data_IF_986091816575
#
_entry.id   IF_986091816575
#
_cell.length_a   1.000
_cell.length_b   1.000
_cell.length_c   1.000
_cell.angle_alpha   90.00
_cell.angle_beta   90.00
_cell.angle_gamma   90.00
#
_symmetry.space_group_name_H-M   'P 1'
#
loop_
_entity.id
_entity.type
_entity.pdbx_description
1 polymer ?
#
# COMPACT_ATOMS: atom_id res chain seq x y z
N UNK A 1 -5.37 9.82 -45.70
CA UNK A 1 -5.32 8.86 -44.88
C UNK A 1 -5.46 9.73 -43.74
N UNK A 2 -6.75 9.71 -42.90
CA UNK A 2 -6.65 11.07 -41.83
C UNK A 2 -6.89 9.67 -40.60
N UNK A 3 -5.97 9.84 -40.25
CA UNK A 3 -5.52 9.00 -38.88
C UNK A 3 -6.83 9.76 -37.80
N UNK A 4 -8.32 9.05 -37.28
CA UNK A 4 -8.61 9.13 -36.70
C UNK A 4 -7.89 9.54 -35.47
N UNK A 5 -7.94 10.96 -34.80
CA UNK A 5 -7.25 11.51 -33.42
C UNK A 5 -8.11 11.11 -32.12
N UNK A 6 -8.10 9.49 -31.58
CA UNK A 6 -8.49 9.56 -30.91
C UNK A 6 -8.40 9.65 -28.91
N UNK A 7 -9.47 10.51 -28.95
CA UNK A 7 -8.90 11.26 -27.93
C UNK A 7 -7.57 10.41 -26.71
N UNK A 8 -6.82 11.54 -25.87
CA UNK A 8 -5.97 11.05 -25.40
C UNK A 8 -6.53 10.30 -23.92
N UNK A 9 -6.04 8.91 -23.74
CA UNK A 9 -6.61 8.06 -22.85
C UNK A 9 -5.67 7.68 -21.96
N UNK A 10 -6.09 8.37 -20.37
CA UNK A 10 -5.71 8.22 -19.19
C UNK A 10 -4.62 6.86 -18.72
N UNK A 11 -5.70 5.89 -19.45
CA UNK A 11 -4.89 4.30 -19.04
C UNK A 11 -4.36 4.06 -20.23
N UNK A 12 -3.61 4.68 -21.12
CA UNK A 12 -3.37 3.98 -22.25
C UNK A 12 -1.73 4.43 -21.67
N UNK A 13 -0.82 3.58 -21.08
CA UNK A 13 0.52 4.21 -20.46
C UNK A 13 1.72 3.95 -21.47
N UNK A 14 2.11 4.63 -21.71
CA UNK A 14 3.51 4.27 -22.88
C UNK A 14 4.45 3.45 -21.91
N UNK A 15 5.45 2.89 -22.88
CA UNK A 15 6.10 1.47 -22.17
C UNK A 15 6.95 1.93 -21.28
N UNK A 16 8.04 3.25 -21.73
CA UNK A 16 8.63 3.53 -20.71
C UNK A 16 8.31 3.86 -19.33
N UNK A 17 7.00 4.52 -19.38
CA UNK A 17 6.43 4.63 -17.66
C UNK A 17 5.86 3.42 -17.20
N UNK A 18 5.35 2.48 -17.93
CA UNK A 18 5.32 0.85 -17.26
C UNK A 18 6.70 0.66 -16.85
N UNK A 19 8.13 0.36 -17.63
CA UNK A 19 9.33 0.21 -17.21
C UNK A 19 10.08 1.41 -15.75
N UNK A 20 9.47 2.16 -15.24
CA UNK A 20 9.58 3.16 -14.60
C UNK A 20 8.77 2.54 -13.23
N UNK A 21 7.67 2.42 -13.56
CA UNK A 21 6.31 2.08 -12.35
C UNK A 21 7.03 0.12 -12.03
N UNK A 22 7.45 -0.73 -12.72
CA UNK A 22 8.72 -1.60 -12.81
C UNK A 22 9.88 -1.63 -12.10
N UNK A 23 10.98 -0.76 -12.00
CA UNK A 23 11.48 -0.30 -11.73
C UNK A 23 11.74 0.18 -9.98
N UNK A 24 10.57 1.18 -9.85
CA UNK A 24 10.38 1.36 -8.65
C UNK A 24 9.49 0.51 -7.91
N UNK A 25 8.84 -0.54 -8.35
CA UNK A 25 8.22 -1.82 -7.70
C UNK A 25 9.37 -2.83 -6.70
N UNK A 26 10.27 -3.11 -8.13
CA UNK A 26 11.80 -4.05 -7.88
C UNK A 26 12.69 -2.85 -6.27
N UNK A 27 12.95 -1.72 -6.62
CA UNK A 27 13.06 -0.89 -5.87
C UNK A 27 12.81 -1.22 -4.62
N UNK A 28 11.49 -1.22 -3.89
CA UNK A 28 10.65 -1.41 -3.11
C UNK A 28 10.52 -2.58 -2.72
N UNK A 29 10.39 -3.58 -3.56
CA UNK A 29 10.97 -4.85 -2.88
C UNK A 29 12.22 -5.57 -2.26
N UNK A 30 13.20 -4.79 -3.07
CA UNK A 30 14.68 -5.32 -2.47
C UNK A 30 14.96 -4.21 -0.86
N UNK A 31 14.45 -3.13 -1.00
CA UNK A 31 14.26 -2.41 0.32
C UNK A 31 13.22 -3.27 1.52
N UNK A 32 12.15 -4.02 1.23
CA UNK A 32 11.26 -4.33 1.73
C UNK A 32 11.94 -6.12 2.05
N UNK A 33 12.55 -6.76 1.35
CA UNK A 33 14.26 -7.78 2.07
C UNK A 33 14.54 -7.64 2.73
N UNK A 34 15.74 -6.39 2.62
CA UNK A 34 16.82 -5.76 3.53
C UNK A 34 16.22 -5.32 4.95
N UNK A 35 14.96 -5.09 4.72
CA UNK A 35 13.94 -4.76 6.50
C UNK A 35 13.56 -5.75 6.58
N UNK A 36 13.29 -6.83 5.65
CA UNK A 36 13.12 -8.27 6.84
C UNK A 36 14.06 -9.11 6.96
N UNK A 37 15.01 -8.81 6.78
CA UNK A 37 15.89 -9.63 7.00
C UNK A 37 16.62 -10.23 9.00
N UNK A 38 16.27 -11.13 9.60
CA UNK A 38 16.26 -11.78 10.08
C UNK A 38 17.34 -10.83 10.97
N UNK A 39 18.52 -10.82 10.29
CA UNK A 39 20.10 -10.02 10.71
C UNK A 39 19.62 -8.51 11.21
N UNK A 40 18.73 -7.99 10.29
CA UNK A 40 18.66 -6.87 10.90
C UNK A 40 18.48 -6.02 12.17
N UNK A 41 18.63 -5.61 12.69
CA UNK A 41 18.14 -5.31 14.04
C UNK A 41 16.90 -4.30 13.86
N UNK A 42 16.01 -4.56 14.85
CA UNK A 42 14.49 -3.26 14.48
C UNK A 42 14.81 -2.12 14.54
N UNK A 43 16.15 -1.77 15.00
CA UNK A 43 16.12 0.31 15.62
C UNK A 43 17.48 0.31 14.49
N UNK A 44 17.32 1.49 13.55
CA UNK A 44 18.74 1.91 13.57
C UNK A 44 19.54 1.87 14.47
N UNK A 45 19.01 2.74 15.41
CA UNK A 45 20.04 3.61 16.56
C UNK A 45 20.06 2.51 17.85
N UNK A 46 20.88 2.39 18.63
CA UNK A 46 21.12 1.73 19.87
C UNK A 46 20.01 1.91 21.15
N UNK A 47 19.35 0.92 21.03
CA UNK A 47 17.69 1.14 21.89
C UNK A 47 18.33 -0.05 22.48
N UNK A 48 17.52 0.81 24.16
CA UNK A 48 17.48 -0.22 25.17
C UNK A 48 16.43 -1.27 25.51
N UNK A 49 15.65 -1.39 24.18
CA UNK A 49 14.40 -2.35 24.30
C UNK A 49 13.16 -1.67 25.07
N UNK A 50 12.24 -2.42 25.17
CA UNK A 50 11.25 -2.49 25.90
C UNK A 50 10.21 -3.36 26.54
N UNK A 51 9.65 -3.51 27.35
CA UNK A 51 8.46 -4.16 27.65
C UNK A 51 7.25 -3.75 27.65
N UNK A 52 6.28 -4.02 27.60
CA UNK A 52 5.53 -3.31 27.80
C UNK A 52 4.35 -3.96 29.34
N UNK A 53 4.00 -3.52 29.97
CA UNK A 53 3.94 -3.48 31.27
C UNK A 53 2.37 -4.42 31.39
N UNK A 54 2.06 -5.48 31.90
CA UNK A 54 1.01 -6.14 31.86
C UNK A 54 -0.53 -4.82 32.04
N UNK A 55 -1.14 -4.94 31.23
CA UNK A 55 -2.49 -4.11 31.59
C UNK A 55 -3.01 -4.40 32.55
N UNK A 56 -2.92 -3.08 33.42
CA UNK A 56 -3.59 -3.13 35.15
C UNK A 56 -4.87 -2.99 34.68
N UNK A 57 -5.90 -3.46 33.80
CA UNK A 57 -7.16 -3.79 33.78
C UNK A 57 -7.88 -4.52 33.04
N UNK A 58 -6.95 -5.62 33.69
CA UNK A 58 -7.83 -7.38 33.31
C UNK A 58 -8.18 -7.41 31.59
N UNK A 59 -7.49 -6.69 30.56
CA UNK A 59 -8.52 -7.06 29.48
C UNK A 59 -6.91 -7.46 28.94
N UNK A 60 -6.65 -9.04 29.00
CA UNK A 60 -6.36 -9.63 27.74
C UNK A 60 -6.95 -9.19 26.91
N UNK A 61 -5.62 -8.70 25.71
CA UNK A 61 -5.69 -9.00 24.36
C UNK A 61 -5.43 -10.18 24.50
N UNK A 62 -5.56 -11.47 24.25
CA UNK A 62 -4.99 -12.11 25.02
C UNK A 62 -4.13 -12.90 24.12
N UNK A 63 -3.18 -13.30 24.80
CA UNK A 63 -1.69 -13.69 23.89
C UNK A 63 -0.65 -12.56 23.13
N UNK A 64 -0.67 -11.26 22.96
CA UNK A 64 0.22 -10.40 22.94
C UNK A 64 0.97 -9.36 23.64
N UNK A 65 2.44 -9.85 23.94
CA UNK A 65 2.62 -9.20 25.19
C UNK A 65 3.65 -8.12 23.65
N UNK A 66 3.28 -7.04 23.74
CA UNK A 66 4.40 -6.20 22.96
C UNK A 66 5.25 -6.21 23.78
N UNK A 67 6.52 -6.41 23.15
CA UNK A 67 7.99 -6.56 23.50
C UNK A 67 9.42 -6.62 22.35
N UNK A 68 10.20 -5.73 22.59
CA UNK A 68 10.99 -5.45 21.70
C UNK A 68 12.66 -5.74 22.24
N UNK A 69 12.98 -6.20 22.13
CA UNK A 69 14.47 -6.36 22.81
C UNK A 69 15.49 -5.39 22.92
N UNK A 70 16.52 -4.89 23.78
CA UNK A 70 17.64 -4.01 23.53
C UNK A 70 18.42 -4.62 22.17
N UNK A 71 18.89 -3.28 21.41
CA UNK A 71 19.66 -3.37 20.42
C UNK A 71 20.61 -2.10 20.23
N UNK A 72 21.60 -2.82 19.42
CA UNK A 72 22.64 -1.79 19.17
C UNK A 72 22.48 -0.79 18.25
N UNK A 73 21.71 -0.60 17.43
CA UNK A 73 21.66 -0.23 16.12
C UNK A 73 22.05 -1.29 15.17
N UNK A 74 22.10 -0.38 13.71
CA UNK A 74 22.57 -0.53 12.94
C UNK A 74 23.88 -0.85 12.81
N UNK A 75 24.70 -1.64 11.79
CA UNK A 75 26.33 -1.39 11.53
C UNK A 75 26.15 -0.24 10.36
N UNK A 76 27.52 0.30 10.04
CA UNK A 76 27.78 1.10 9.17
C UNK A 76 27.87 0.57 7.77
N UNK A 77 27.76 -1.05 7.61
CA UNK A 77 27.95 -1.19 6.47
C UNK A 77 25.90 -1.69 5.94
N UNK A 78 25.26 -1.72 6.81
CA UNK A 78 23.86 -1.98 6.93
C UNK A 78 23.03 -0.33 6.73
N UNK A 79 23.33 0.81 7.47
CA UNK A 79 23.11 1.96 7.16
C UNK A 79 22.93 2.51 5.48
N UNK A 80 24.51 2.09 4.99
CA UNK A 80 24.99 2.76 3.67
C UNK A 80 24.04 1.49 2.67
N UNK A 81 24.19 0.50 2.76
CA UNK A 81 23.19 -0.27 2.28
C UNK A 81 21.27 0.25 2.19
N UNK A 82 20.74 0.63 3.35
CA UNK A 82 19.63 1.20 3.49
C UNK A 82 19.51 2.67 2.51
N UNK A 83 20.70 2.85 3.14
CA UNK A 83 20.57 4.65 2.34
C UNK A 83 20.52 4.45 0.61
N UNK A 84 21.23 3.76 0.26
CA UNK A 84 21.54 3.46 -1.17
C UNK A 84 20.07 2.78 -1.95
N UNK A 85 19.58 1.57 -0.89
CA UNK A 85 17.95 1.39 -1.33
C UNK A 85 16.92 2.27 -1.33
N UNK A 86 16.95 3.17 -0.56
CA UNK A 86 16.46 4.11 -0.33
C UNK A 86 16.34 5.18 -1.26
N UNK A 87 17.80 5.95 -1.62
CA UNK A 87 17.66 6.62 -2.66
C UNK A 87 17.20 6.15 -3.90
N UNK A 88 17.64 5.21 -4.42
CA UNK A 88 16.79 4.64 -5.23
C UNK A 88 15.56 4.21 -5.69
N UNK A 89 14.89 4.14 -4.28
CA UNK A 89 13.41 4.14 -4.39
C UNK A 89 12.70 5.35 -4.56
N UNK A 90 13.57 6.68 -3.68
CA UNK A 90 13.33 7.53 -4.39
C UNK A 90 13.23 7.96 -5.33
N UNK A 91 14.23 8.31 -6.14
CA UNK A 91 14.42 8.36 -7.55
C UNK A 91 13.71 7.16 -8.41
N UNK A 92 13.47 6.19 -8.71
CA UNK A 92 12.74 5.61 -9.37
C UNK A 92 10.80 6.12 -9.26
N UNK A 93 10.65 6.18 -7.71
CA UNK A 93 9.64 6.87 -7.62
C UNK A 93 9.30 8.66 -8.29
N UNK A 94 10.48 8.99 -8.59
CA UNK A 94 10.59 10.51 -8.80
C UNK A 94 10.42 10.22 -10.51
N UNK A 95 10.94 9.60 -10.59
CA UNK A 95 10.47 9.21 -12.64
C UNK A 95 9.23 8.91 -12.92
N UNK A 96 8.60 8.04 -11.87
CA UNK A 96 7.16 8.24 -12.06
C UNK A 96 6.26 8.73 -11.82
N UNK A 97 6.66 9.73 -11.09
CA UNK A 97 5.32 11.03 -10.40
C UNK A 97 5.89 11.95 -11.52
N UNK A 98 6.88 12.66 -11.95
CA UNK A 98 7.65 13.24 -12.82
C UNK A 98 7.02 13.16 -14.19
N UNK A 99 6.40 11.83 -14.83
CA UNK A 99 6.27 11.32 -16.62
C UNK A 99 5.68 12.32 -16.72
N UNK A 100 6.02 12.60 -18.24
CA UNK A 100 5.04 13.77 -18.54
C UNK A 100 3.66 13.14 -19.13
N UNK A 101 3.97 11.71 -19.19
CA UNK A 101 1.97 11.20 -19.46
C UNK A 101 1.31 12.09 -18.53
N UNK A 102 1.81 12.58 -17.50
CA UNK A 102 0.70 13.03 -16.04
C UNK A 102 0.50 14.32 -16.49
N UNK A 103 1.30 15.50 -17.47
CA UNK A 103 0.95 16.33 -17.33
C UNK A 103 -0.59 16.86 -18.33
N UNK A 104 -1.22 15.72 -19.21
CA UNK A 104 -2.34 15.67 -19.81
C UNK A 104 -3.69 15.56 -19.32
N UNK A 105 -3.33 14.96 -17.77
CA UNK A 105 -4.50 14.43 -17.53
C UNK A 105 -4.42 14.99 -15.87
N UNK A 106 -5.66 15.43 -15.33
CA UNK A 106 -5.83 16.44 -13.83
C UNK A 106 -6.80 15.68 -13.48
N UNK A 107 -7.16 15.82 -12.27
CA UNK A 107 -8.25 15.40 -11.27
C UNK A 107 -8.04 13.90 -11.44
N UNK A 108 -10.04 13.47 -10.72
CA UNK A 108 -9.86 12.06 -10.52
C UNK A 108 -9.71 11.26 -11.50
N UNK A 109 -9.83 11.22 -12.91
CA UNK A 109 -9.09 10.71 -13.72
C UNK A 109 -7.30 10.00 -13.81
N UNK A 110 -6.63 10.95 -13.36
CA UNK A 110 -4.86 11.03 -13.15
C UNK A 110 -4.84 10.38 -12.23
N UNK A 111 -5.67 10.29 -10.95
CA UNK A 111 -5.37 9.45 -10.00
C UNK A 111 -6.04 8.00 -9.86
N UNK A 112 -7.21 7.69 -10.81
CA UNK A 112 -7.31 6.28 -11.12
C UNK A 112 -6.15 5.62 -12.16
N UNK A 113 -5.76 6.64 -12.85
CA UNK A 113 -4.89 5.95 -14.06
C UNK A 113 -3.51 6.06 -13.05
N UNK A 114 -3.03 6.92 -12.26
CA UNK A 114 -1.71 6.04 -11.45
C UNK A 114 -2.13 4.40 -10.47
N UNK A 115 -3.25 4.76 -9.98
CA UNK A 115 -3.81 3.37 -9.54
C UNK A 115 -3.92 2.17 -10.51
N UNK A 116 -4.33 2.00 -11.77
CA UNK A 116 -4.35 1.57 -12.84
C UNK A 116 -3.00 1.19 -13.42
N UNK A 117 -2.03 1.88 -13.19
CA UNK A 117 -0.45 1.69 -13.78
C UNK A 117 0.48 0.87 -12.65
N UNK A 118 -0.14 0.82 -11.75
CA UNK A 118 0.47 -0.35 -10.50
C UNK A 118 0.27 -1.78 -10.98
N UNK A 119 -0.99 -2.36 -11.53
CA UNK A 119 -1.52 -3.59 -11.81
C UNK A 119 -1.43 -3.81 -13.77
N UNK A 120 -0.62 -3.06 -14.46
CA UNK A 120 -0.17 -2.88 -15.77
C UNK A 120 0.66 -4.28 -15.50
N UNK A 121 0.48 -5.58 -17.31
CA UNK A 121 1.70 -6.18 -17.24
C UNK A 121 2.79 -5.67 -17.18
N UNK A 122 3.96 -6.62 -16.64
CA UNK A 122 5.55 -5.66 -16.27
C UNK A 122 5.41 -4.60 -15.14
N UNK A 123 4.44 -3.75 -15.00
CA UNK A 123 4.77 -2.95 -13.69
C UNK A 123 5.41 -3.31 -12.54
N UNK A 124 4.69 -5.02 -12.34
CA UNK A 124 5.28 -5.22 -10.50
C UNK A 124 6.38 -6.38 -10.96
N UNK A 125 7.46 -6.27 -10.37
CA UNK A 125 8.73 -7.54 -10.69
C UNK A 125 7.10 -9.18 -10.21
N UNK A 126 7.46 -9.84 -10.65
CA UNK A 126 7.15 -11.40 -10.71
C UNK A 126 6.00 -11.45 -10.73
N UNK A 127 4.74 -10.29 -11.46
CA UNK A 127 3.68 -10.49 -11.59
C UNK A 127 3.20 -11.14 -12.91
N UNK A 128 2.85 -12.75 -12.84
CA UNK A 128 1.99 -12.99 -13.77
C UNK A 128 0.84 -12.48 -14.28
N UNK A 129 0.49 -11.97 -15.71
CA UNK A 129 -0.48 -11.28 -15.87
C UNK A 129 -2.07 -11.72 -14.95
N UNK A 130 -2.34 -10.93 -14.20
CA UNK A 130 -3.47 -11.07 -13.64
C UNK A 130 -4.89 -10.96 -14.91
N UNK A 131 -5.73 -12.02 -15.01
CA UNK A 131 -6.63 -11.50 -15.85
C UNK A 131 -7.51 -10.46 -15.29
N UNK A 132 -7.58 -9.89 -16.10
CA UNK A 132 -8.48 -8.39 -16.28
C UNK A 132 -9.59 -8.64 -15.09
N UNK A 133 -9.43 -8.23 -13.78
CA UNK A 133 -10.80 -8.26 -13.33
C UNK A 133 -11.73 -7.39 -13.79
N UNK A 134 -12.88 -8.22 -14.07
CA UNK A 134 -13.82 -8.00 -14.78
C UNK A 134 -14.20 -6.34 -13.88
N UNK A 135 -14.44 -5.18 -13.90
CA UNK A 135 -15.15 -3.82 -13.41
C UNK A 135 -16.41 -3.93 -13.90
N UNK A 136 -17.08 -4.98 -13.51
CA UNK A 136 -18.97 -5.05 -14.18
C UNK A 136 -19.13 -3.82 -12.65
N UNK A 137 -20.39 -2.87 -13.43
CA UNK A 137 -20.77 -1.46 -12.61
C UNK A 137 -22.35 -2.29 -12.85
N UNK A 138 -22.89 -2.28 -11.78
CA UNK A 138 -24.25 -1.60 -11.36
C UNK A 138 -24.51 -2.24 -10.43
N UNK A 139 -24.87 -1.21 -9.55
CA UNK A 139 -25.89 -0.78 -8.58
C UNK A 139 -27.05 -1.65 -8.36
N UNK A 140 -26.88 -2.05 -6.98
CA UNK A 140 -28.63 -1.74 -6.16
C UNK A 140 -28.15 -1.03 -5.11
N UNK A 141 -29.19 -0.18 -4.62
CA UNK A 141 -29.19 0.23 -3.46
C UNK A 141 -30.27 -0.82 -2.18
N UNK A 142 -29.93 -1.71 -1.38
CA UNK A 142 -30.44 -2.59 -0.76
C UNK A 142 -31.10 -1.81 0.07
N UNK A 143 -32.68 -1.19 0.26
CA UNK A 143 -33.32 -1.03 0.81
C UNK A 143 -33.90 -1.37 2.37
N UNK A 144 -32.75 -1.23 3.43
CA UNK A 144 -33.05 -1.37 4.63
C UNK A 144 -34.37 -1.07 4.85
N UNK A 145 -35.65 -1.72 4.72
CA UNK A 145 -36.92 -1.63 5.89
C UNK A 145 -36.72 -1.92 6.72
N UNK A 146 -38.05 -1.14 7.74
CA UNK A 146 -37.79 -0.57 9.05
C UNK A 146 -37.75 -2.06 10.04
N UNK A 147 -37.17 -2.38 10.95
CA UNK A 147 -37.30 -3.24 12.19
C UNK A 147 -37.98 -2.13 13.19
N UNK A 148 -39.11 -2.47 13.53
CA UNK A 148 -39.88 -1.72 14.69
C UNK A 148 -39.35 -2.21 15.56
N UNK A 149 -39.62 -1.19 16.38
CA UNK A 149 -39.20 -1.36 17.94
C UNK A 149 -40.22 -1.68 18.72
N UNK A 150 -40.61 -2.51 19.19
CA UNK A 150 -41.53 -3.12 19.87
C UNK A 150 -40.85 -2.89 21.75
N UNK A 151 -42.11 -2.16 22.09
CA UNK A 151 -41.63 -1.85 23.66
C UNK A 151 -42.23 -2.93 24.18
N UNK A 152 -42.15 -3.67 25.36
CA UNK A 152 -42.62 -4.58 26.14
C UNK A 152 -42.93 -3.90 27.35
N UNK A 153 -44.05 -2.86 27.68
CA UNK A 153 -44.57 -2.65 28.68
C UNK A 153 -45.00 -3.81 29.64
N UNK A 154 -43.61 -3.63 30.62
CA UNK A 154 -43.61 -4.51 32.26
C UNK A 154 -44.12 -3.57 33.07
N UNK A 155 -45.82 -4.20 33.36
CA UNK A 155 -46.62 -3.90 34.41
C UNK A 155 -48.03 -4.87 34.62
N UNK A 156 -48.68 -5.66 35.09
CA UNK A 156 -48.22 -5.58 36.59
C UNK A 156 -48.78 -6.78 37.13
N UNK A 157 -48.39 -7.39 38.02
CA UNK A 157 -48.76 -8.45 39.11
C UNK A 157 -49.69 -7.41 40.00
N UNK A 158 -50.96 -8.01 40.15
CA UNK A 158 -51.97 -7.96 41.72
C UNK A 158 -52.80 -8.39 40.42
#
# INVERSE_FOLDING_TARGET
>A
MTEATTAPNPFDFPDKLIEAQQAAAEAFAALHRFQADPELPWSREPHEGWEEPEPAHGGVLQGYKSSRPATKGWSAEQVVEYEKLWEACRDTSVLVHTHPHWERFTGPDAVAARQALKRMPGAQPGAAPQPAASVEPELEPETTKGSELVQDDVAKAV
#
